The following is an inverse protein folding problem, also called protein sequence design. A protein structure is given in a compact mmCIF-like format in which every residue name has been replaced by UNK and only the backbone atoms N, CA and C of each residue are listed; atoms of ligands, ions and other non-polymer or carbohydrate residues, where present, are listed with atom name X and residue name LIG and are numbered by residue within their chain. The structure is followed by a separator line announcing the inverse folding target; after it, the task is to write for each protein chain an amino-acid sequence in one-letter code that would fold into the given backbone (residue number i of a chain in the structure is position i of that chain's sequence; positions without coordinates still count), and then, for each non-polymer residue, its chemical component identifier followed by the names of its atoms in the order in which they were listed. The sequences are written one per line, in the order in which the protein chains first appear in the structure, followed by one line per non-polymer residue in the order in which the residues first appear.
data_IF_360770251354
#
_entry.id   IF_360770251354
#
_cell.length_a   1.000
_cell.length_b   1.000
_cell.length_c   1.000
_cell.angle_alpha   90.00
_cell.angle_beta   90.00
_cell.angle_gamma   90.00
#
_symmetry.space_group_name_H-M   'P 1'
#
loop_
_entity.id
_entity.type
_entity.pdbx_description
1 polymer ?
#
# COMPACT_ATOMS: atom_id res chain seq x y z
N UNK A 1 -4.38 -13.37 19.61
CA UNK A 1 -3.84 -12.71 20.10
C UNK A 1 -3.46 -12.06 21.31
N UNK A 2 -2.74 -12.48 22.46
CA UNK A 2 -2.58 -11.68 23.37
C UNK A 2 -1.05 -11.29 23.43
N UNK A 3 -0.70 -10.35 23.83
CA UNK A 3 0.68 -9.85 24.33
C UNK A 3 1.08 -10.30 25.97
N UNK A 4 2.27 -10.86 26.03
CA UNK A 4 2.81 -10.97 27.31
C UNK A 4 3.64 -10.38 27.22
N UNK A 5 4.02 -9.80 28.81
CA UNK A 5 5.75 -9.45 28.74
C UNK A 5 6.89 -10.42 30.10
N UNK A 6 7.22 -10.54 29.34
CA UNK A 6 8.52 -11.79 30.06
C UNK A 6 9.58 -10.53 30.28
N UNK A 7 9.91 -10.45 31.90
CA UNK A 7 10.86 -9.87 32.20
C UNK A 7 12.45 -10.94 32.68
N UNK A 8 13.33 -10.77 32.06
CA UNK A 8 14.43 -11.76 32.34
C UNK A 8 14.90 -12.00 33.54
N UNK A 9 15.85 -12.29 34.30
CA UNK A 9 16.52 -12.56 35.02
C UNK A 9 17.51 -11.33 35.30
N UNK A 10 18.31 -11.11 34.36
CA UNK A 10 19.41 -10.07 33.99
C UNK A 10 18.56 -8.63 34.18
N UNK A 11 17.40 -8.80 33.08
CA UNK A 11 17.06 -7.16 33.31
C UNK A 11 15.86 -6.41 34.54
N UNK A 12 15.97 -8.08 35.40
CA UNK A 12 15.07 -7.48 36.80
C UNK A 12 16.14 -6.94 37.57
N UNK A 13 17.44 -7.84 37.59
CA UNK A 13 18.60 -7.23 38.30
C UNK A 13 19.27 -5.78 38.30
N UNK A 14 19.43 -5.34 36.57
CA UNK A 14 19.62 -4.76 35.60
C UNK A 14 18.95 -3.11 37.02
N UNK A 15 17.69 -3.38 36.69
CA UNK A 15 16.45 -2.36 37.15
C UNK A 15 16.79 -2.09 38.37
N UNK A 16 16.76 -3.03 39.37
CA UNK A 16 17.12 -3.03 40.63
C UNK A 16 18.44 -2.46 40.88
N UNK A 17 19.38 -2.62 40.15
CA UNK A 17 20.78 -1.75 40.34
C UNK A 17 20.58 -0.25 39.94
N UNK A 18 19.89 0.07 38.92
CA UNK A 18 19.50 1.36 38.73
C UNK A 18 18.27 1.96 39.03
N UNK A 19 17.75 1.23 39.84
CA UNK A 19 16.78 2.22 40.68
C UNK A 19 15.23 2.41 39.26
N UNK A 20 15.20 1.29 38.78
CA UNK A 20 13.74 1.18 37.46
C UNK A 20 12.75 0.26 37.58
N UNK A 21 12.93 -0.34 38.41
CA UNK A 21 12.07 -1.22 39.08
C UNK A 21 10.62 -0.94 38.49
N UNK A 22 10.25 0.04 39.24
CA UNK A 22 8.55 0.52 39.31
C UNK A 22 8.55 0.77 37.78
N UNK A 23 9.14 1.59 37.24
CA UNK A 23 8.95 1.69 35.87
C UNK A 23 9.07 0.76 35.10
N UNK A 24 9.82 -0.36 35.08
CA UNK A 24 9.65 -1.92 34.40
C UNK A 24 8.34 -2.27 34.87
N UNK A 25 8.32 -2.70 35.60
CA UNK A 25 6.83 -3.01 36.00
C UNK A 25 5.75 -2.29 35.81
N UNK A 26 5.25 -0.84 35.50
CA UNK A 26 4.39 -0.16 35.12
C UNK A 26 4.25 -0.27 33.51
N UNK A 27 5.82 -0.49 32.77
CA UNK A 27 5.97 -0.63 31.51
C UNK A 27 5.62 -1.93 30.83
N UNK A 28 5.42 -3.00 31.48
CA UNK A 28 5.26 -4.22 31.08
C UNK A 28 3.74 -4.22 31.55
N UNK A 29 2.96 -3.80 32.51
CA UNK A 29 1.71 -3.81 33.04
C UNK A 29 1.18 -3.09 32.08
N UNK A 30 1.29 -1.90 31.71
CA UNK A 30 0.30 -1.48 30.66
C UNK A 30 0.28 -1.67 29.40
N UNK A 31 1.42 -2.36 28.90
CA UNK A 31 1.64 -3.02 27.39
C UNK A 31 0.38 -4.17 27.70
N UNK A 32 0.74 -4.93 28.38
CA UNK A 32 -0.29 -6.00 28.61
C UNK A 32 -1.92 -5.81 28.75
N UNK A 33 -2.02 -4.38 29.68
CA UNK A 33 -3.53 -3.66 29.48
C UNK A 33 -3.84 -3.61 28.52
N UNK A 34 -3.03 -2.74 27.84
CA UNK A 34 -3.11 -2.09 26.94
C UNK A 34 -2.98 -2.88 25.52
N UNK A 35 -2.90 -4.26 25.31
CA UNK A 35 -2.66 -4.90 24.17
C UNK A 35 -1.92 -4.40 23.56
N UNK A 36 -0.41 -3.83 23.25
CA UNK A 36 0.38 -2.92 22.28
C UNK A 36 1.55 -2.42 23.04
N UNK A 37 2.39 -2.11 21.70
CA UNK A 37 3.77 -1.76 21.73
C UNK A 37 3.96 -0.41 21.64
N UNK A 38 3.19 0.57 21.73
CA UNK A 38 2.71 1.98 21.15
C UNK A 38 3.82 3.16 22.34
N UNK A 39 4.42 2.09 23.31
CA UNK A 39 5.22 2.80 24.06
C UNK A 39 6.60 2.45 24.10
N UNK A 40 7.28 1.73 22.93
CA UNK A 40 8.16 0.93 22.20
C UNK A 40 8.62 1.88 21.34
N UNK A 41 9.69 1.93 20.62
CA UNK A 41 10.68 2.62 19.51
C UNK A 41 10.98 1.14 18.99
N UNK A 42 10.41 0.75 17.85
CA UNK A 42 10.58 -0.60 17.27
C UNK A 42 11.60 -0.02 16.54
N UNK A 43 12.24 -1.32 16.32
CA UNK A 43 13.84 -1.85 16.01
C UNK A 43 13.62 -2.46 14.90
N UNK A 44 15.03 -3.26 14.51
CA UNK A 44 14.67 -4.35 13.19
C UNK A 44 14.40 -5.16 14.19
N UNK A 45 13.28 -6.01 13.11
CA UNK A 45 12.49 -6.77 13.68
C UNK A 45 13.55 -8.12 13.57
N UNK A 46 13.33 -9.34 15.05
CA UNK A 46 11.98 -9.43 16.36
C UNK A 46 12.61 -8.07 17.86
N UNK A 47 13.25 -7.25 17.60
CA UNK A 47 13.60 -6.35 18.50
C UNK A 47 13.20 -5.09 18.81
N UNK A 48 12.75 -4.39 19.51
CA UNK A 48 12.02 -3.28 20.39
C UNK A 48 12.96 -2.96 21.46
N UNK A 49 12.74 -1.46 21.14
CA UNK A 49 13.57 -0.90 22.38
C UNK A 49 12.45 0.02 23.17
N UNK A 50 12.46 0.63 23.95
CA UNK A 50 12.03 1.27 25.44
C UNK A 50 13.33 2.61 25.28
N UNK A 51 12.71 3.84 24.47
CA UNK A 51 14.05 4.53 25.05
C UNK A 51 13.47 5.73 26.62
N UNK A 52 14.10 5.86 27.02
CA UNK A 52 13.92 6.64 28.71
C UNK A 52 13.41 5.91 29.08
N UNK A 53 13.29 4.80 29.91
CA UNK A 53 12.89 3.69 30.94
C UNK A 53 13.08 4.56 31.97
N UNK A 54 12.13 5.02 32.83
CA UNK A 54 12.07 5.72 34.50
C UNK A 54 13.19 7.01 34.14
N UNK A 55 14.14 7.23 33.22
CA UNK A 55 15.02 8.09 33.04
C UNK A 55 15.35 8.90 31.92
N UNK A 56 15.62 9.84 31.50
CA UNK A 56 16.22 10.35 30.03
C UNK A 56 17.41 9.35 29.55
N UNK A 57 18.53 8.51 30.35
CA UNK A 57 19.37 8.23 30.17
C UNK A 57 19.31 6.08 29.55
N UNK A 58 18.96 6.07 30.11
CA UNK A 58 18.26 4.09 30.04
C UNK A 58 17.53 3.64 28.82
N UNK A 59 17.76 2.51 28.54
CA UNK A 59 17.36 2.34 27.32
C UNK A 59 16.69 0.48 27.23
N UNK A 60 15.86 0.27 27.41
CA UNK A 60 15.24 -0.98 28.20
C UNK A 60 15.40 -2.00 26.44
N UNK A 61 16.41 -3.05 26.01
CA UNK A 61 15.95 -3.83 24.86
C UNK A 61 15.02 -5.07 25.27
N UNK A 62 14.05 -5.40 23.85
CA UNK A 62 13.44 -6.14 24.11
C UNK A 62 13.17 -7.09 22.51
N UNK A 63 12.86 -8.63 22.86
CA UNK A 63 12.75 -8.81 21.74
C UNK A 63 11.48 -9.65 20.86
N UNK A 64 10.68 -9.73 20.01
CA UNK A 64 8.97 -10.68 19.84
C UNK A 64 9.24 -11.65 19.97
N UNK A 65 8.80 -12.28 20.51
CA UNK A 65 8.35 -13.93 20.04
C UNK A 65 7.13 -14.29 20.38
N UNK A 66 6.70 -15.22 19.06
CA UNK A 66 5.19 -15.40 18.74
C UNK A 66 4.87 -17.09 18.73
N UNK A 67 4.38 -17.57 20.28
CA UNK A 67 4.13 -18.71 20.65
C UNK A 67 2.58 -19.21 20.18
N UNK A 68 2.63 -20.89 19.87
CA UNK A 68 1.27 -21.59 19.36
C UNK A 68 1.12 -22.23 20.47
N UNK A 69 -0.29 -22.06 21.82
CA UNK A 69 -0.72 -22.96 22.25
C UNK A 69 -1.94 -22.77 22.56
N UNK A 70 -2.28 -24.36 22.19
CA UNK A 70 -4.13 -24.66 21.93
C UNK A 70 -4.46 -24.25 21.15
N UNK A 71 -3.96 -24.00 19.99
CA UNK A 71 -4.37 -23.78 18.59
C UNK A 71 -3.83 -22.35 18.82
N UNK A 72 -4.07 -21.01 19.54
CA UNK A 72 -3.90 -19.88 19.43
C UNK A 72 -2.59 -19.32 19.46
N UNK A 73 -2.48 -18.30 18.87
CA UNK A 73 -1.25 -17.73 18.84
C UNK A 73 -0.94 -16.67 20.23
N UNK A 74 0.14 -16.50 20.64
CA UNK A 74 -0.01 -15.51 21.68
C UNK A 74 1.94 -14.52 21.27
N UNK A 75 1.99 -13.51 21.90
CA UNK A 75 2.87 -13.24 21.38
C UNK A 75 3.55 -12.48 22.92
N UNK A 76 4.84 -13.10 23.45
CA UNK A 76 5.73 -12.16 23.97
C UNK A 76 6.70 -11.31 23.82
N UNK A 77 6.32 -10.73 24.49
CA UNK A 77 7.61 -9.41 24.82
C UNK A 77 8.53 -9.63 26.04
N UNK A 78 9.74 -10.38 25.36
CA UNK A 78 10.96 -10.78 26.38
C UNK A 78 12.06 -9.70 26.38
N UNK A 79 11.76 -8.73 27.56
CA UNK A 79 12.48 -7.59 28.45
C UNK A 79 13.88 -8.39 28.84
N UNK A 80 14.84 -8.35 27.60
CA UNK A 80 16.21 -8.85 27.22
C UNK A 80 17.37 -8.41 28.45
N UNK A 81 17.33 -6.76 28.77
CA UNK A 81 18.31 -6.16 29.45
C UNK A 81 18.27 -4.18 29.25
N UNK A 82 18.46 -3.88 30.42
CA UNK A 82 18.31 -2.34 30.57
C UNK A 82 19.77 -1.88 30.02
N UNK A 83 20.09 -0.65 29.34
CA UNK A 83 21.43 -0.50 28.86
C UNK A 83 21.47 1.47 29.46
N UNK A 84 22.69 1.61 29.21
CA UNK A 84 22.99 3.06 29.84
C UNK A 84 23.20 3.70 28.55
N UNK A 85 22.30 4.86 28.03
CA UNK A 85 22.94 6.12 27.06
C UNK A 85 23.74 6.41 26.85
N UNK A 86 25.25 5.88 25.63
CA UNK A 86 27.06 6.32 25.57
C UNK A 86 26.94 4.95 26.13
N UNK A 87 26.65 3.95 26.33
CA UNK A 87 27.90 2.35 26.86
C UNK A 87 28.14 2.05 25.36
N UNK A 88 29.52 1.84 25.06
CA UNK A 88 30.13 1.65 23.90
C UNK A 88 29.15 -0.10 23.70
N UNK A 89 29.29 -0.89 24.62
CA UNK A 89 28.03 -2.64 24.11
C UNK A 89 26.63 -2.01 23.64
N UNK A 90 26.18 -0.90 24.63
CA UNK A 90 24.92 -0.34 23.72
C UNK A 90 25.25 -0.06 22.22
N UNK A 91 25.89 1.06 22.34
CA UNK A 91 26.30 1.84 20.49
C UNK A 91 26.36 0.12 19.91
N UNK A 92 27.45 -0.69 19.85
CA UNK A 92 27.57 -1.85 19.36
C UNK A 92 26.06 -2.88 18.76
N UNK A 93 25.49 -3.01 19.83
CA UNK A 93 23.98 -3.40 19.95
C UNK A 93 22.97 -2.69 19.10
N UNK A 94 23.58 -1.44 19.30
CA UNK A 94 22.35 -0.43 18.43
C UNK A 94 22.58 -0.56 16.47
N UNK A 95 23.92 -0.99 16.75
CA UNK A 95 24.58 -0.71 14.85
C UNK A 95 23.92 -2.20 14.32
N UNK A 96 24.32 -3.73 15.43
CA UNK A 96 24.25 -5.16 15.25
C UNK A 96 23.09 -5.61 15.95
N UNK A 97 22.12 -4.76 15.97
CA UNK A 97 20.84 -5.55 16.59
C UNK A 97 20.40 -7.04 16.63
N UNK A 98 20.47 -7.68 14.88
CA UNK A 98 19.99 -8.42 14.74
C UNK A 98 21.09 -9.54 15.27
N UNK A 99 22.61 -9.30 14.81
CA UNK A 99 23.35 -10.37 15.18
C UNK A 99 23.63 -10.08 16.65
N UNK A 100 24.14 -9.12 17.30
CA UNK A 100 24.11 -8.90 18.80
C UNK A 100 22.96 -9.03 19.83
N UNK A 101 21.64 -8.81 19.30
CA UNK A 101 20.85 -8.74 20.07
C UNK A 101 20.10 -10.22 19.95
N UNK A 102 20.48 -11.73 19.21
CA UNK A 102 20.13 -12.40 19.21
C UNK A 102 21.28 -13.70 20.33
N UNK A 103 22.66 -13.11 20.06
CA UNK A 103 23.52 -13.30 21.11
C UNK A 103 23.22 -12.84 22.37
N UNK A 104 22.22 -11.50 22.81
CA UNK A 104 22.18 -11.24 24.04
C UNK A 104 20.90 -12.08 24.04
N UNK A 105 19.81 -12.64 23.55
CA UNK A 105 19.00 -13.09 23.88
C UNK A 105 19.32 -14.74 24.15
N UNK A 106 19.70 -15.56 23.28
CA UNK A 106 20.64 -16.67 23.97
C UNK A 106 21.62 -16.46 25.38
N UNK A 107 22.03 -15.42 25.81
CA UNK A 107 22.73 -15.38 27.09
C UNK A 107 21.30 -15.47 27.78
N UNK A 108 20.22 -14.83 27.87
CA UNK A 108 19.81 -14.49 28.84
C UNK A 108 18.46 -15.36 29.37
N UNK A 109 17.99 -15.97 27.72
CA UNK A 109 17.18 -16.33 28.16
C UNK A 109 17.08 -18.03 26.88
N UNK A 110 16.02 -18.37 26.24
CA UNK A 110 15.83 -19.25 25.11
C UNK A 110 14.03 -19.52 24.75
N UNK A 111 14.12 -20.10 24.04
CA UNK A 111 12.46 -19.80 23.56
C UNK A 111 11.80 -21.33 24.13
N UNK A 112 12.69 -22.44 24.60
CA UNK A 112 11.73 -23.68 25.04
C UNK A 112 11.50 -22.69 26.50
N UNK A 113 12.03 -22.04 27.10
CA UNK A 113 11.72 -21.40 28.50
C UNK A 113 10.75 -20.41 28.48
N UNK A 114 11.12 -19.67 27.47
CA UNK A 114 9.25 -18.50 27.47
C UNK A 114 8.19 -19.21 27.40
N UNK A 115 8.23 -20.18 26.17
CA UNK A 115 6.96 -21.64 26.15
C UNK A 115 6.57 -21.88 27.53
N UNK A 116 7.47 -22.22 27.90
CA UNK A 116 7.06 -23.68 29.28
C UNK A 116 6.52 -22.56 30.07
N UNK A 117 6.87 -21.30 30.28
CA UNK A 117 6.68 -19.70 31.19
C UNK A 117 5.28 -19.50 30.57
N UNK A 118 5.17 -18.96 29.44
CA UNK A 118 3.89 -18.31 28.79
C UNK A 118 2.71 -19.63 28.96
N UNK A 119 3.17 -21.20 28.76
CA UNK A 119 2.07 -22.16 29.19
C UNK A 119 1.52 -22.03 31.32
N UNK A 120 2.34 -21.97 31.60
CA UNK A 120 2.40 -22.11 32.80
C UNK A 120 1.02 -20.53 33.32
N UNK A 121 1.93 -19.19 32.58
CA UNK A 121 1.03 -18.38 32.47
C UNK A 121 -0.18 -18.18 32.39
N UNK A 122 -0.89 -18.71 31.26
CA UNK A 122 -1.92 -18.70 30.53
C UNK A 122 -3.10 -19.17 31.42
N UNK A 123 -2.48 -20.56 32.81
CA UNK A 123 -3.02 -21.46 33.62
C UNK A 123 -3.46 -20.68 34.74
N UNK A 124 -2.84 -19.63 34.65
CA UNK A 124 -3.05 -18.52 35.95
C UNK A 124 -4.05 -17.68 35.49
N UNK A 125 -3.97 -16.59 34.52
CA UNK A 125 -4.39 -15.31 34.11
C UNK A 125 -4.79 -15.85 32.75
N UNK A 126 -6.56 -15.79 33.09
CA UNK A 126 -6.99 -15.76 31.34
C UNK A 126 -6.86 -14.68 30.87
N UNK A 127 -6.22 -14.39 29.78
CA UNK A 127 -5.97 -13.12 29.48
C UNK A 127 -7.15 -12.54 28.93
N UNK A 128 -7.55 -11.26 29.47
CA UNK A 128 -8.28 -10.59 28.37
C UNK A 128 -8.04 -9.98 26.92
N UNK A 129 -8.42 -10.88 25.76
CA UNK A 129 -8.17 -11.00 24.74
C UNK A 129 -8.93 -9.73 23.82
N UNK A 130 -8.62 -8.81 23.54
CA UNK A 130 -9.49 -7.73 22.26
C UNK A 130 -9.96 -8.66 21.65
N UNK A 131 -11.06 -8.20 20.93
CA UNK A 131 -11.86 -9.34 20.04
C UNK A 131 -11.43 -8.95 19.14
N UNK A 132 -11.22 -10.23 18.31
CA UNK A 132 -10.58 -10.77 17.44
C UNK A 132 -11.36 -9.83 16.12
N UNK A 133 -10.52 -9.14 15.23
CA UNK A 133 -11.23 -8.65 14.55
C UNK A 133 -11.91 -9.84 13.15
N UNK A 134 -13.39 -8.90 12.75
CA UNK A 134 -14.39 -9.92 12.49
C UNK A 134 -13.84 -10.66 11.36
N UNK A 135 -14.54 -11.74 10.49
CA UNK A 135 -14.24 -11.92 9.01
C UNK A 135 -14.77 -10.94 8.17
N UNK A 136 -15.14 -10.08 8.19
CA UNK A 136 -15.32 -8.75 7.57
C UNK A 136 -14.34 -7.63 7.66
N UNK A 137 -13.67 -7.64 8.61
CA UNK A 137 -12.59 -6.65 8.97
C UNK A 137 -10.80 -7.21 8.20
N UNK A 138 -10.92 -8.53 8.87
CA UNK A 138 -10.09 -9.14 8.30
C UNK A 138 -10.20 -9.00 6.73
N UNK A 139 -11.06 -9.41 5.94
CA UNK A 139 -11.18 -9.52 4.81
C UNK A 139 -11.24 -7.51 4.03
N UNK A 140 -11.35 -6.92 4.93
CA UNK A 140 -11.56 -5.21 4.50
C UNK A 140 -9.82 -5.36 4.62
N UNK A 141 -8.91 -5.80 5.70
CA UNK A 141 -7.52 -5.72 5.73
C UNK A 141 -6.74 -6.25 5.10
N UNK A 142 -6.82 -7.71 4.33
CA UNK A 142 -6.16 -8.89 3.52
C UNK A 142 -6.95 -8.83 2.33
N UNK A 143 -7.98 -9.06 2.32
CA UNK A 143 -8.77 -9.74 0.90
C UNK A 143 -8.67 -8.26 -0.10
N UNK A 144 -8.79 -7.00 0.25
CA UNK A 144 -8.99 -5.88 -0.67
C UNK A 144 -7.70 -5.86 -1.65
N UNK A 145 -6.57 -6.04 -1.10
CA UNK A 145 -5.05 -6.34 -1.58
C UNK A 145 -5.22 -7.69 -2.70
N UNK A 146 -5.98 -8.46 -2.25
CA UNK A 146 -5.84 -9.71 -2.33
C UNK A 146 -6.58 -10.28 -3.59
N UNK A 147 -7.77 -9.41 -3.38
CA UNK A 147 -9.41 -9.47 -4.54
C UNK A 147 -9.32 -8.29 -6.01
N UNK A 148 -8.56 -7.64 -5.05
CA UNK A 148 -8.21 -6.60 -6.30
C UNK A 148 -7.10 -7.05 -7.12
N UNK A 149 -7.31 -7.51 -8.15
CA UNK A 149 -6.37 -8.48 -9.76
C UNK A 149 -5.11 -7.32 -10.05
N UNK A 150 -4.12 -7.16 -8.77
CA UNK A 150 -2.85 -7.03 -8.85
C UNK A 150 -1.88 -8.17 -9.00
N UNK A 151 -2.76 -9.37 -10.06
CA UNK A 151 -1.88 -10.66 -10.69
C UNK A 151 -1.09 -9.53 -11.38
N UNK A 152 0.71 -9.45 -10.94
CA UNK A 152 1.35 -8.98 -11.26
C UNK A 152 1.38 -7.84 -12.24
N UNK A 153 1.29 -6.77 -11.87
CA UNK A 153 1.36 -5.31 -12.52
C UNK A 153 0.18 -4.69 -13.08
N UNK A 154 -1.00 -5.03 -11.87
CA UNK A 154 -2.86 -5.01 -12.88
C UNK A 154 -3.39 -5.74 -13.82
N UNK A 155 -4.23 -5.65 -14.77
CA UNK A 155 -5.16 -5.89 -15.22
C UNK A 155 -5.22 -7.28 -16.20
N UNK A 156 -6.30 -7.32 -15.55
CA UNK A 156 -6.83 -9.36 -16.41
C UNK A 156 -8.01 -7.64 -17.34
N UNK A 157 -8.32 -7.10 -16.68
CA UNK A 157 -9.07 -5.80 -17.54
C UNK A 157 -8.73 -5.45 -18.60
N UNK A 158 -9.09 -4.97 -20.09
CA UNK A 158 -8.70 -4.30 -20.89
C UNK A 158 -8.75 -3.16 -20.59
N UNK A 159 -7.47 -2.17 -21.08
CA UNK A 159 -6.95 -0.88 -20.54
C UNK A 159 -7.64 0.22 -21.15
N UNK A 160 -7.57 1.51 -21.35
CA UNK A 160 -7.57 2.34 -22.30
C UNK A 160 -6.43 3.01 -21.47
N UNK A 161 -5.77 3.86 -22.47
CA UNK A 161 -4.58 4.75 -22.07
C UNK A 161 -4.56 5.66 -22.97
N UNK A 162 -4.65 6.98 -22.55
CA UNK A 162 -4.73 8.28 -23.25
C UNK A 162 -3.76 9.21 -23.36
N UNK A 163 -2.88 9.62 -24.16
CA UNK A 163 -1.86 10.07 -25.01
C UNK A 163 -1.90 11.49 -24.17
N UNK A 164 -0.17 12.09 -24.01
CA UNK A 164 -0.40 13.52 -23.76
C UNK A 164 -0.62 14.49 -24.37
N UNK A 165 -0.34 13.89 -25.70
CA UNK A 165 -1.08 15.00 -26.87
C UNK A 165 -2.44 15.09 -27.23
N UNK A 166 -3.23 14.15 -26.98
CA UNK A 166 -4.92 14.02 -26.76
C UNK A 166 -5.08 15.06 -25.38
N UNK A 167 -4.72 14.42 -24.44
CA UNK A 167 -5.19 15.45 -23.22
C UNK A 167 -5.12 17.04 -23.59
N UNK A 168 -3.48 17.08 -23.37
CA UNK A 168 -2.85 18.55 -23.02
C UNK A 168 -3.39 19.61 -24.90
N UNK A 169 -3.75 18.23 -25.89
CA UNK A 169 -3.95 19.47 -27.02
C UNK A 169 -4.93 18.79 -27.55
N UNK A 170 -5.26 17.99 -28.27
CA UNK A 170 -6.48 17.45 -28.61
C UNK A 170 -7.61 17.57 -28.02
N UNK A 171 -7.76 17.29 -26.72
CA UNK A 171 -9.14 17.50 -25.54
C UNK A 171 -9.04 19.11 -25.83
N UNK A 172 -8.60 20.26 -25.46
CA UNK A 172 -8.56 21.55 -25.33
C UNK A 172 -9.15 22.38 -26.84
N UNK A 173 -9.03 21.25 -27.94
CA UNK A 173 -9.47 22.07 -29.30
C UNK A 173 -10.81 21.69 -29.41
N UNK A 174 -11.40 20.37 -28.33
CA UNK A 174 -12.70 20.37 -28.77
C UNK A 174 -13.82 20.70 -28.05
N UNK A 175 -15.02 21.13 -29.28
CA UNK A 175 -16.31 21.29 -28.97
C UNK A 175 -17.00 20.49 -28.16
N UNK A 176 -18.10 20.77 -27.05
CA UNK A 176 -18.38 19.61 -26.37
C UNK A 176 -19.42 19.21 -27.23
N UNK A 177 -20.00 19.64 -28.70
CA UNK A 177 -20.40 18.91 -29.43
C UNK A 177 -19.73 17.68 -30.52
N UNK A 178 -18.36 18.23 -30.48
CA UNK A 178 -17.31 17.08 -31.12
C UNK A 178 -16.96 15.72 -30.22
N UNK A 179 -16.86 15.89 -28.56
CA UNK A 179 -16.60 15.60 -27.30
C UNK A 179 -17.51 14.54 -27.26
N UNK A 180 -19.19 14.87 -27.63
CA UNK A 180 -20.48 13.95 -27.61
C UNK A 180 -20.23 13.16 -28.66
N UNK A 181 -20.15 13.10 -30.01
CA UNK A 181 -19.64 12.38 -31.27
C UNK A 181 -18.76 11.43 -30.69
N UNK A 182 -17.28 12.17 -30.30
CA UNK A 182 -16.01 10.84 -30.44
C UNK A 182 -16.67 10.06 -29.11
N UNK A 183 -17.63 10.33 -27.80
CA UNK A 183 -17.97 9.56 -27.04
C UNK A 183 -18.92 8.48 -27.82
N UNK A 184 -20.06 8.83 -28.87
CA UNK A 184 -20.38 7.83 -29.56
C UNK A 184 -19.87 6.76 -30.25
N UNK A 185 -18.58 7.41 -30.79
CA UNK A 185 -17.81 6.66 -31.50
C UNK A 185 -16.94 5.17 -30.93
N UNK A 186 -15.95 5.97 -29.82
CA UNK A 186 -16.26 4.86 -28.94
C UNK A 186 -17.09 4.03 -28.16
N UNK A 187 -18.10 4.27 -28.10
CA UNK A 187 -19.33 2.80 -27.65
C UNK A 187 -19.22 2.29 -29.03
N UNK A 188 -19.65 2.85 -30.10
CA UNK A 188 -19.71 1.77 -31.39
C UNK A 188 -18.31 0.97 -31.48
N UNK A 189 -17.25 1.77 -31.29
CA UNK A 189 -15.92 0.58 -31.54
C UNK A 189 -15.79 0.25 -30.30
N UNK A 190 -15.99 0.47 -29.55
CA UNK A 190 -16.12 -0.91 -28.16
C UNK A 190 -17.07 -2.26 -28.32
N UNK A 191 -18.59 -1.69 -29.16
CA UNK A 191 -19.47 -3.08 -29.49
C UNK A 191 -18.65 -4.01 -30.40
N UNK A 192 -18.06 -3.45 -31.28
CA UNK A 192 -17.07 -3.88 -32.44
C UNK A 192 -16.16 -4.82 -31.97
N UNK A 193 -16.40 -5.74 -31.40
CA UNK A 193 -14.74 -6.83 -30.56
C UNK A 193 -13.28 -6.15 -30.94
N UNK A 194 -13.32 -4.70 -30.41
CA UNK A 194 -11.42 -4.12 -30.86
C UNK A 194 -11.03 -4.61 -31.88
N UNK A 195 -11.75 -4.64 -32.96
CA UNK A 195 -10.27 -5.25 -33.93
C UNK A 195 -9.38 -4.35 -34.44
N UNK A 196 -9.51 -3.43 -34.70
CA UNK A 196 -9.11 -2.07 -35.65
C UNK A 196 -8.90 -0.81 -35.04
N UNK A 197 -7.76 0.28 -35.63
CA UNK A 197 -7.43 1.04 -35.48
C UNK A 197 -8.63 2.01 -35.83
N UNK A 198 -9.28 2.93 -35.12
CA UNK A 198 -10.40 3.48 -35.79
C UNK A 198 -10.04 5.26 -35.39
N UNK A 199 -10.17 6.38 -36.34
CA UNK A 199 -10.26 7.57 -36.45
C UNK A 199 -11.33 8.23 -35.84
N UNK A 200 -11.55 8.41 -34.96
CA UNK A 200 -12.48 9.13 -34.10
C UNK A 200 -12.89 10.46 -34.53
N UNK A 201 -12.05 11.42 -34.98
CA UNK A 201 -11.86 12.75 -35.01
C UNK A 201 -10.90 13.59 -35.86
N UNK A 202 -11.44 14.60 -36.74
CA UNK A 202 -10.45 15.13 -37.36
C UNK A 202 -10.43 16.80 -37.13
N UNK A 203 -8.71 17.33 -36.46
CA UNK A 203 -8.96 18.60 -36.69
C UNK A 203 -8.16 19.52 -37.84
N UNK A 204 -8.27 20.68 -37.50
CA UNK A 204 -6.86 21.77 -38.25
C UNK A 204 -5.53 21.13 -38.17
N UNK A 205 -5.39 21.06 -36.99
CA UNK A 205 -3.73 20.30 -36.10
C UNK A 205 -3.40 18.96 -36.08
N UNK A 206 -4.39 18.37 -36.55
CA UNK A 206 -4.53 16.69 -36.48
C UNK A 206 -5.40 15.91 -36.04
N UNK A 207 -4.73 14.49 -36.41
CA UNK A 207 -6.39 13.33 -35.82
C UNK A 207 -6.17 12.93 -34.44
N UNK A 208 -7.69 12.30 -33.92
CA UNK A 208 -7.73 11.48 -32.94
C UNK A 208 -7.94 10.38 -33.29
N UNK A 209 -7.27 9.12 -32.51
CA UNK A 209 -7.15 7.55 -33.05
C UNK A 209 -7.13 6.60 -31.63
N UNK A 210 -8.03 5.92 -31.58
CA UNK A 210 -8.04 4.72 -31.14
C UNK A 210 -7.30 3.85 -31.98
N UNK A 211 -6.58 2.75 -31.11
CA UNK A 211 -5.62 1.83 -31.64
C UNK A 211 -5.70 0.44 -30.41
N UNK A 212 -5.85 -0.38 -30.72
CA UNK A 212 -6.08 -1.49 -29.96
C UNK A 212 -4.94 -2.44 -30.28
N UNK A 213 -3.93 -2.82 -28.86
CA UNK A 213 -2.50 -3.55 -28.47
C UNK A 213 -3.35 -4.91 -28.42
N UNK A 214 -4.03 -5.63 -28.88
CA UNK A 214 -4.50 -7.31 -28.72
C UNK A 214 -3.36 -8.16 -27.90
N UNK A 215 -2.25 -8.21 -28.09
CA UNK A 215 -1.46 -8.96 -27.67
C UNK A 215 -1.47 -8.47 -25.84
N UNK A 216 -0.99 -7.23 -26.20
CA UNK A 216 -1.02 -6.85 -24.57
C UNK A 216 -2.53 -5.73 -23.46
N UNK A 217 -3.43 -6.72 -24.45
CA UNK A 217 -5.01 -6.32 -23.67
C UNK A 217 -4.85 -4.55 -23.14
N UNK A 218 -4.83 -3.60 -24.17
CA UNK A 218 -5.06 -2.84 -23.83
C UNK A 218 -5.48 -1.74 -25.22
N UNK A 219 -5.39 -0.39 -25.52
CA UNK A 219 -5.69 0.67 -26.53
C UNK A 219 -5.25 1.97 -26.03
N UNK A 220 -4.81 2.52 -27.29
CA UNK A 220 -4.52 4.07 -26.79
C UNK A 220 -4.99 4.49 -28.00
N UNK A 221 -5.61 5.65 -26.75
CA UNK A 221 -6.36 6.84 -27.52
C UNK A 221 -4.87 8.04 -27.73
N UNK A 222 -4.51 8.45 -28.87
CA UNK A 222 -3.60 9.25 -29.30
C UNK A 222 -4.31 10.15 -30.04
N UNK A 223 -3.76 11.47 -30.39
CA UNK A 223 -3.67 12.72 -31.16
C UNK A 223 -2.24 12.86 -31.59
N UNK A 224 -2.60 12.44 -32.81
CA UNK A 224 -1.12 12.77 -34.05
C UNK A 224 -1.58 14.36 -34.84
N UNK A 225 -0.57 14.76 -34.22
CA UNK A 225 -0.61 16.42 -34.68
C UNK A 225 0.51 16.55 -36.25
N UNK A 226 0.21 16.92 -36.87
CA UNK A 226 1.04 17.37 -38.31
C UNK A 226 1.85 18.02 -38.09
N UNK A 227 2.66 18.63 -36.58
CA UNK A 227 3.74 19.87 -36.72
C UNK A 227 4.56 19.43 -35.50
N UNK A 228 4.41 18.33 -34.52
CA UNK A 228 4.92 18.21 -33.53
C UNK A 228 6.14 17.27 -33.26
N UNK A 229 7.19 17.10 -32.80
CA UNK A 229 8.51 16.21 -32.41
C UNK A 229 8.13 15.31 -31.21
N UNK A 230 6.94 16.05 -30.80
CA UNK A 230 6.59 15.08 -29.28
C UNK A 230 5.41 14.42 -29.11
N UNK A 231 4.99 13.53 -30.65
CA UNK A 231 4.27 12.97 -30.29
C UNK A 231 5.28 11.38 -30.29
N UNK A 232 4.32 10.31 -29.43
CA UNK A 232 4.84 8.97 -29.98
C UNK A 232 5.00 8.59 -31.51
N UNK A 233 5.82 8.53 -32.46
CA UNK A 233 6.44 7.89 -33.29
C UNK A 233 5.52 6.82 -33.75
N UNK A 234 4.12 6.28 -34.74
CA UNK A 234 3.76 5.13 -35.01
C UNK A 234 4.55 4.24 -35.27
N UNK A 235 5.74 4.03 -35.37
CA UNK A 235 6.79 3.72 -35.84
C UNK A 235 7.37 2.61 -35.02
N UNK A 236 7.69 3.79 -33.96
CA UNK A 236 8.19 3.56 -32.40
C UNK A 236 7.02 2.87 -31.30
N UNK A 237 6.31 3.31 -31.80
CA UNK A 237 5.07 2.41 -30.55
C UNK A 237 4.64 1.16 -31.45
N UNK A 238 4.29 0.72 -32.56
CA UNK A 238 4.63 -0.69 -33.38
C UNK A 238 5.47 -1.55 -32.86
N UNK A 239 6.60 -0.96 -32.89
CA UNK A 239 7.75 -1.87 -32.70
C UNK A 239 7.66 -2.42 -31.54
N UNK A 240 7.24 -1.05 -30.54
CA UNK A 240 7.88 -1.24 -28.88
C UNK A 240 6.76 -2.54 -28.62
N UNK A 241 5.22 -2.43 -29.42
CA UNK A 241 4.60 -3.67 -29.28
C UNK A 241 5.14 -5.23 -29.61
N UNK A 242 5.62 -5.10 -30.82
CA UNK A 242 6.40 -6.01 -31.08
C UNK A 242 7.79 -6.53 -30.37
N UNK A 243 8.26 -5.67 -30.07
CA UNK A 243 9.68 -6.11 -29.35
C UNK A 243 9.45 -6.54 -27.58
N UNK A 244 8.30 -5.71 -27.21
CA UNK A 244 8.15 -6.09 -25.92
C UNK A 244 7.01 -6.81 -25.05
N UNK A 245 7.67 -7.82 -24.37
CA UNK A 245 6.24 -8.23 -23.33
C UNK A 245 5.25 -7.28 -22.50
N UNK A 246 4.15 -7.53 -22.59
CA UNK A 246 2.84 -6.58 -21.76
C UNK A 246 3.35 -6.06 -20.54
N UNK A 247 4.63 -6.14 -20.08
CA UNK A 247 4.72 -5.68 -18.85
C UNK A 247 5.71 -4.38 -19.35
N UNK A 248 6.73 -4.49 -20.31
CA UNK A 248 7.71 -3.72 -20.33
C UNK A 248 6.88 -2.70 -21.39
N UNK A 249 5.88 -3.63 -22.45
CA UNK A 249 5.47 -2.31 -23.24
C UNK A 249 4.42 -1.24 -22.42
N UNK A 250 3.41 -1.51 -21.25
CA UNK A 250 2.96 -0.92 -20.62
C UNK A 250 3.31 0.19 -19.65
N UNK A 251 4.86 -0.22 -19.40
CA UNK A 251 5.37 0.74 -18.49
C UNK A 251 5.98 1.55 -19.53
N UNK A 252 6.49 1.36 -20.90
CA UNK A 252 6.91 2.24 -21.95
C UNK A 252 5.77 3.38 -22.45
N UNK A 253 4.47 2.80 -22.40
CA UNK A 253 3.31 3.68 -22.97
C UNK A 253 3.03 4.68 -21.12
N UNK A 254 2.83 4.30 -20.14
CA UNK A 254 2.87 4.88 -18.99
C UNK A 254 3.97 6.14 -19.04
N UNK A 255 4.94 6.25 -19.26
CA UNK A 255 5.69 7.22 -19.59
C UNK A 255 5.48 8.20 -21.03
N UNK A 256 4.32 8.12 -21.79
CA UNK A 256 3.91 8.71 -22.86
C UNK A 256 2.39 9.02 -22.98
N UNK A 257 1.64 8.88 -21.87
CA UNK A 257 0.35 8.75 -21.33
C UNK A 257 0.13 9.04 -20.39
N UNK A 258 -1.07 10.23 -20.31
CA UNK A 258 -1.50 10.87 -19.05
C UNK A 258 -2.58 10.65 -18.08
N UNK A 259 -3.43 9.77 -18.62
CA UNK A 259 -4.67 8.81 -18.25
C UNK A 259 -4.82 7.10 -18.46
N UNK A 260 -5.09 6.53 -17.56
CA UNK A 260 -5.21 5.27 -17.83
C UNK A 260 -6.57 4.76 -16.90
N UNK A 261 -7.42 3.85 -17.82
CA UNK A 261 -8.90 3.26 -16.62
C UNK A 261 -9.10 2.25 -17.28
N UNK A 262 -10.38 1.39 -17.10
CA UNK A 262 -10.94 0.06 -17.87
C UNK A 262 -11.81 0.68 -18.60
N UNK A 263 -11.50 -0.14 -19.79
CA UNK A 263 -12.27 -0.02 -21.15
C UNK A 263 -13.37 -0.43 -20.81
N UNK A 264 -14.23 -0.45 -20.07
CA UNK A 264 -15.59 -0.67 -19.72
C UNK A 264 -16.12 0.98 -19.23
N UNK A 265 -15.19 1.77 -19.50
CA UNK A 265 -15.69 2.96 -19.44
C UNK A 265 -16.29 3.52 -20.91
N UNK A 266 -15.53 3.18 -22.25
CA UNK A 266 -16.24 3.19 -22.71
C UNK A 266 -17.31 2.69 -23.66
N UNK A 267 -18.13 2.03 -22.27
CA UNK A 267 -19.37 1.42 -22.67
C UNK A 267 -20.69 2.58 -22.95
N UNK A 268 -20.10 3.53 -21.86
CA UNK A 268 -21.19 4.73 -21.70
C UNK A 268 -20.67 5.99 -22.12
N UNK A 269 -21.09 6.14 -23.09
CA UNK A 269 -21.04 8.11 -23.62
C UNK A 269 -20.71 9.04 -22.77
N UNK A 270 -22.02 9.21 -21.79
CA UNK A 270 -21.63 10.01 -20.93
C UNK A 270 -20.73 10.19 -19.40
N UNK A 271 -20.72 8.80 -18.98
CA UNK A 271 -19.38 8.09 -18.50
C UNK A 271 -18.24 8.45 -18.91
N UNK A 272 -17.94 8.32 -19.71
CA UNK A 272 -16.70 8.65 -20.19
C UNK A 272 -16.15 10.22 -20.81
N UNK A 273 -17.68 11.15 -21.24
CA UNK A 273 -17.64 12.44 -21.26
C UNK A 273 -17.42 13.07 -19.83
N UNK A 274 -17.73 13.02 -19.14
CA UNK A 274 -17.87 13.08 -17.40
C UNK A 274 -16.54 12.78 -17.01
N UNK A 275 -15.69 11.95 -17.41
CA UNK A 275 -14.47 11.24 -16.98
C UNK A 275 -13.49 12.79 -17.53
N UNK A 276 -13.72 13.24 -18.71
CA UNK A 276 -12.85 13.88 -19.68
C UNK A 276 -13.16 15.62 -18.67
N UNK A 277 -14.01 15.77 -18.39
CA UNK A 277 -14.06 17.24 -17.07
C UNK A 277 -13.00 17.09 -16.36
N UNK A 278 -12.77 15.96 -15.75
CA UNK A 278 -12.09 16.09 -14.79
C UNK A 278 -10.68 15.95 -15.46
N UNK A 279 -9.82 16.93 -15.08
CA UNK A 279 -8.53 16.70 -15.78
C UNK A 279 -7.23 16.09 -14.68
N UNK A 280 -8.00 16.07 -13.54
CA UNK A 280 -7.53 15.12 -12.00
C UNK A 280 -7.05 13.83 -12.43
N UNK A 281 -8.17 13.08 -12.44
CA UNK A 281 -8.47 11.42 -12.37
C UNK A 281 -7.88 11.03 -12.92
N UNK A 282 -7.86 9.19 -12.88
CA UNK A 282 -7.57 8.16 -13.70
C UNK A 282 -6.16 8.91 -14.71
N UNK A 283 -5.05 9.44 -13.48
CA UNK A 283 -3.64 9.56 -13.66
C UNK A 283 -2.82 7.98 -14.28
N UNK A 284 -2.40 8.41 -15.24
CA UNK A 284 -0.89 6.91 -15.25
C UNK A 284 -0.33 7.00 -14.00
N UNK A 285 -0.05 6.02 -13.59
CA UNK A 285 1.35 6.00 -12.76
C UNK A 285 2.50 5.93 -13.39
N UNK A 286 3.66 6.43 -12.61
CA UNK A 286 4.97 6.20 -13.48
C UNK A 286 4.93 4.72 -13.04
N UNK A 287 6.54 4.08 -13.30
CA UNK A 287 7.22 2.55 -13.34
C UNK A 287 7.30 2.83 -11.76
N UNK A 288 7.45 3.74 -11.14
CA UNK A 288 7.83 3.69 -9.74
C UNK A 288 7.08 3.55 -8.78
N UNK A 289 5.87 4.95 -9.13
CA UNK A 289 4.41 4.49 -8.68
C UNK A 289 3.75 3.16 -8.43
N UNK A 290 3.90 2.96 -9.62
CA UNK A 290 3.09 0.91 -9.56
C UNK A 290 3.88 0.53 -8.80
N UNK A 291 5.30 0.50 -9.13
CA UNK A 291 6.12 -0.42 -8.15
C UNK A 291 5.70 -1.02 -6.45
N UNK A 292 6.17 0.73 -6.42
CA UNK A 292 5.31 1.28 -4.81
C UNK A 292 4.40 0.58 -4.82
N UNK A 293 2.83 0.43 -5.22
CA UNK A 293 1.97 0.40 -5.44
C UNK A 293 1.73 -1.57 -5.26
N UNK A 294 2.67 -2.25 -6.21
CA UNK A 294 2.43 -3.60 -6.19
C UNK A 294 3.38 -3.97 -5.33
N UNK A 295 4.44 -3.34 -4.43
CA UNK A 295 5.05 -4.01 -3.55
C UNK A 295 4.72 -3.83 -2.49
N UNK A 296 3.58 -2.83 -1.97
CA UNK A 296 2.88 -2.66 -0.88
C UNK A 296 2.04 -3.77 -0.59
N UNK A 297 0.96 -3.53 -2.08
CA UNK A 297 0.01 -4.98 -1.92
C UNK A 297 0.25 -6.28 -1.53
N UNK A 298 1.95 -6.69 -1.46
CA UNK A 298 2.26 -7.95 -1.77
C UNK A 298 2.63 -8.60 -0.56
N UNK A 299 2.80 -7.46 0.63
CA UNK A 299 3.51 -8.05 1.69
C UNK A 299 2.38 -8.59 2.46
N UNK A 300 3.32 -9.51 3.11
CA UNK A 300 2.12 -10.83 3.86
C UNK A 300 1.56 -9.42 5.26
N UNK A 301 1.93 -8.42 5.84
CA UNK A 301 1.66 -7.16 6.71
C UNK A 301 1.70 -6.15 6.12
N UNK A 302 0.66 -6.02 4.94
CA UNK A 302 0.64 -4.38 4.69
C UNK A 302 0.31 -3.35 5.01
N UNK A 303 -0.23 -3.58 6.59
CA UNK A 303 -0.21 -2.41 7.21
C UNK A 303 0.34 -2.42 8.80
N UNK A 304 0.54 -1.34 9.53
CA UNK A 304 0.22 0.32 9.10
C UNK A 304 1.73 0.62 7.50
N UNK A 305 0.65 0.86 6.54
CA UNK A 305 0.90 1.40 5.55
C UNK A 305 2.29 2.76 5.71
N UNK A 306 3.20 3.32 5.00
CA UNK A 306 4.18 4.42 5.18
C UNK A 306 4.48 4.18 3.59
N UNK A 307 3.63 5.42 2.69
CA UNK A 307 4.66 5.76 1.85
C UNK A 307 5.37 7.01 1.70
N UNK A 308 6.58 6.59 2.11
CA UNK A 308 7.61 7.62 1.55
C UNK A 308 8.14 8.37 0.21
N UNK A 309 8.20 9.14 -0.03
CA UNK A 309 8.59 10.26 -1.18
C UNK A 309 8.86 11.21 -1.33
N UNK A 310 9.72 11.77 -2.16
CA UNK A 310 9.94 13.91 -2.47
C UNK A 310 8.86 14.08 -2.61
N UNK A 311 8.58 15.85 -2.79
CA UNK A 311 7.57 16.77 -2.71
C UNK A 311 7.31 16.04 -4.34
N UNK A 312 6.04 16.19 -4.85
CA UNK A 312 5.69 15.75 -6.32
C UNK A 312 6.24 14.41 -6.61
N UNK A 313 6.06 13.74 -5.96
CA UNK A 313 6.49 11.87 -6.13
C UNK A 313 5.12 11.21 -6.26
N UNK A 314 3.89 12.03 -6.73
CA UNK A 314 2.78 11.40 -6.69
C UNK A 314 1.95 10.78 -5.34
N UNK A 315 2.91 10.88 -4.20
CA UNK A 315 2.28 10.43 -2.83
C UNK A 315 0.42 10.71 -3.04
N UNK A 316 -0.31 11.45 -2.93
CA UNK A 316 -1.46 11.92 -2.54
C UNK A 316 -2.26 11.12 -3.69
N UNK A 317 -1.57 10.76 -5.24
CA UNK A 317 -2.54 9.89 -5.88
C UNK A 317 -2.49 8.23 -6.14
N UNK A 318 -1.30 7.99 -5.22
CA UNK A 318 -1.06 6.42 -5.18
C UNK A 318 -2.24 6.15 -3.64
N UNK A 319 -2.30 7.48 -2.51
CA UNK A 319 -3.44 6.97 -1.53
C UNK A 319 -4.58 7.15 -2.11
N UNK A 320 -4.97 8.02 -3.23
CA UNK A 320 -6.28 8.13 -3.72
C UNK A 320 -6.37 6.84 -4.69
N UNK A 321 -5.83 6.18 -5.17
CA UNK A 321 -5.91 4.84 -5.86
C UNK A 321 -6.24 3.98 -4.86
N UNK A 322 -5.22 3.49 -3.91
CA UNK A 322 -4.97 2.67 -2.82
C UNK A 322 -6.58 2.84 -2.24
N UNK A 323 -7.33 4.39 -1.67
CA UNK A 323 -8.57 4.35 -0.83
C UNK A 323 -9.88 4.23 -1.79
N UNK A 324 -9.97 4.21 -3.47
CA UNK A 324 -11.00 3.82 -4.22
C UNK A 324 -10.81 2.22 -4.21
N UNK A 325 -10.07 1.15 -4.15
CA UNK A 325 -9.78 -0.17 -3.96
C UNK A 325 -10.62 -0.65 -3.21
N UNK A 326 -10.75 0.05 -1.59
CA UNK A 326 -11.08 -0.20 -0.56
C UNK A 326 -12.20 0.34 -0.86
N UNK A 327 -12.95 1.53 -1.02
CA UNK A 327 -13.87 1.58 -1.32
C UNK A 327 -15.11 0.85 -2.51
N UNK A 328 -14.26 0.35 -3.57
CA UNK A 328 -14.84 -0.04 -4.41
C UNK A 328 -14.93 -1.66 -3.64
N UNK A 329 -14.27 -2.47 -3.01
CA UNK A 329 -14.36 -3.58 -2.07
C UNK A 329 -15.58 -3.40 -0.87
N UNK A 330 -15.35 -2.34 -0.47
CA UNK A 330 -16.92 -1.95 0.70
C UNK A 330 -18.34 -1.89 -0.42
N UNK A 331 -17.87 -1.39 -1.25
CA UNK A 331 -19.38 -1.58 -2.41
C UNK A 331 -19.97 -2.77 -2.98
N UNK A 332 -19.10 -3.95 -2.92
CA UNK A 332 -19.18 -5.09 -3.65
C UNK A 332 -20.08 -5.96 -1.58
N UNK A 333 -19.39 -6.02 -0.79
CA UNK A 333 -19.74 -6.26 0.49
C UNK A 333 -21.24 -5.66 0.78
N UNK A 334 -21.82 -5.22 -0.39
CA UNK A 334 -22.79 -4.64 0.54
C UNK A 334 -23.91 -5.76 0.82
N UNK A 335 -24.22 -6.30 2.08
CA UNK A 335 -25.22 -7.41 2.06
C UNK A 335 -25.86 -6.28 3.43
N UNK A 336 -27.78 -7.04 2.87
CA UNK A 336 -28.98 -6.02 3.72
C UNK A 336 -28.96 -6.60 5.38
N UNK A 337 -28.13 -6.92 5.96
CA UNK A 337 -28.04 -7.63 7.13
C UNK A 337 -27.08 -6.62 8.07
N UNK A 338 -25.88 -6.15 7.69
CA UNK A 338 -24.98 -5.48 8.50
C UNK A 338 -24.78 -4.16 7.75
N UNK A 339 -24.38 -2.92 8.74
CA UNK A 339 -23.94 -1.78 7.72
C UNK A 339 -22.50 -2.16 7.15
N UNK A 340 -22.54 -1.55 6.11
CA UNK A 340 -21.31 -1.79 5.55
C UNK A 340 -19.54 -0.79 6.53
N UNK A 341 -18.23 -1.74 5.76
CA UNK A 341 -17.15 -0.94 6.68
C UNK A 341 -16.76 -0.37 5.76
N UNK A 342 -16.27 1.19 5.73
CA UNK A 342 -16.32 2.08 4.64
C UNK A 342 -14.80 2.59 4.95
N UNK A 343 -13.88 2.71 4.93
CA UNK A 343 -12.57 3.33 4.61
C UNK A 343 -12.90 5.23 4.66
N UNK A 344 -12.01 5.55 5.81
CA UNK A 344 -12.35 7.30 5.96
C UNK A 344 -10.78 7.99 5.37
N UNK A 345 -11.10 8.77 4.67
CA UNK A 345 -10.13 9.68 3.93
C UNK A 345 -9.73 10.76 4.66
N UNK A 346 -8.89 11.24 5.60
CA UNK A 346 -8.07 12.25 6.26
C UNK A 346 -7.02 12.91 5.46
N UNK A 347 -7.21 14.42 5.45
CA UNK A 347 -6.39 15.09 4.98
C UNK A 347 -6.12 16.63 5.55
N UNK A 348 -4.71 17.13 5.14
CA UNK A 348 -4.50 18.04 6.31
C UNK A 348 -4.93 19.91 6.03
N UNK A 349 -5.59 19.45 4.51
CA UNK A 349 -6.78 20.85 4.16
C UNK A 349 -8.02 20.51 3.27
N UNK A 350 -8.60 20.95 3.23
CA UNK A 350 -9.75 20.92 2.59
C UNK A 350 -9.34 21.21 0.82
N UNK A 351 -8.41 21.27 0.28
CA UNK A 351 -7.87 21.49 -0.83
C UNK A 351 -7.34 20.34 -1.55
N UNK A 352 -7.10 19.27 -0.59
CA UNK A 352 -6.51 17.73 -1.20
C UNK A 352 -7.29 17.32 -1.26
N UNK A 353 -8.70 17.11 -0.59
CA UNK A 353 -9.71 16.56 -0.70
C UNK A 353 -10.79 17.04 -1.62
N UNK A 354 -11.08 18.52 -1.76
CA UNK A 354 -11.63 18.76 -3.62
C UNK A 354 -10.71 18.38 -4.49
N UNK A 355 -9.79 17.48 -4.35
CA UNK A 355 -9.09 16.98 -5.61
C UNK A 355 -9.03 15.31 -5.32
N UNK A 356 -9.47 14.66 -4.25
CA UNK A 356 -9.23 13.42 -4.36
C UNK A 356 -10.85 13.05 -4.80
#
# INVERSE_FOLDING_TARGET
MTIFVYITPTCRQTAQTHQLTDALETLASDIEQEQAFWRLDAFPHPFWVKKRLGNRHTRLVCRLESHQIDGEIHDVLVCLDIFLRGDKYYQQLYRQIREEGEKLYQQVTDSQLIKSWLTERLKKDAPIALPKPTDEEMAFLYSVCASSNYEQQGHQLAMVYESWSWVEHGLRQCSAEQLTEISHQLVLWSNQAYSSPCLLATFESGELWIRPFTQHKLCLLNFENNSSHTTLNQEQLEQAAVEKNSIDFQQFLARHTRRIYPQSFLSDANQWQTMQHNLAANLAFSPQEAEILYKTLQQERPFPLFINGRAGSGKSTILQHLFSEYLYFSSQQMSYNKPPIYPAYFTCNQTLTDRA
#
